data_IF_980430057845
#
_entry.id   IF_980430057845
#
_cell.length_a   1.000
_cell.length_b   1.000
_cell.length_c   1.000
_cell.angle_alpha   90.00
_cell.angle_beta   90.00
_cell.angle_gamma   90.00
#
_symmetry.space_group_name_H-M   'P 1'
#
loop_
_entity.id
_entity.type
_entity.pdbx_description
1 polymer ?
#
# COMPACT_ATOMS: atom_id res chain seq x y z
N UNK A 1 1.45 -8.92 25.19
CA UNK A 1 2.12 -8.64 24.25
C UNK A 1 1.31 -8.24 23.06
N UNK A 2 0.50 -7.35 23.09
CA UNK A 2 -0.07 -6.35 21.30
C UNK A 2 0.78 -6.34 20.33
N UNK A 3 0.87 -7.29 19.21
CA UNK A 3 2.01 -7.51 18.02
C UNK A 3 1.33 -5.95 16.98
N UNK A 4 2.69 -5.44 17.36
CA UNK A 4 2.24 -3.84 16.62
C UNK A 4 2.79 -3.81 15.41
N UNK A 5 1.97 -3.48 13.89
CA UNK A 5 3.34 -3.49 12.71
C UNK A 5 3.28 -2.18 12.54
N UNK A 6 4.18 -1.72 11.46
CA UNK A 6 4.22 -0.18 11.33
C UNK A 6 3.75 -0.24 9.33
N UNK A 7 2.61 0.41 9.25
CA UNK A 7 2.13 0.23 7.92
C UNK A 7 1.83 1.94 7.21
N UNK A 8 1.78 1.88 6.12
CA UNK A 8 1.49 3.13 5.72
C UNK A 8 0.04 3.33 5.57
N UNK A 9 -0.18 4.57 5.76
CA UNK A 9 -1.75 5.35 5.72
C UNK A 9 -1.62 6.70 4.93
N UNK A 10 -2.67 6.87 4.04
CA UNK A 10 -3.07 7.81 3.67
C UNK A 10 -3.65 9.00 4.30
N UNK A 11 -2.99 10.22 4.69
CA UNK A 11 -4.02 10.89 5.85
C UNK A 11 -4.24 12.34 5.48
N UNK A 12 -5.47 12.86 5.58
CA UNK A 12 -5.84 13.93 5.30
C UNK A 12 -5.34 15.06 6.21
N UNK A 13 -4.35 16.05 6.14
CA UNK A 13 -4.42 17.16 7.32
C UNK A 13 -5.29 17.85 7.49
N UNK A 14 -6.47 18.25 6.55
CA UNK A 14 -7.05 19.12 6.92
C UNK A 14 -8.81 18.24 7.99
N UNK A 15 -9.21 17.06 7.55
CA UNK A 15 -9.69 16.03 8.40
C UNK A 15 -9.37 15.14 9.41
N UNK A 16 -7.86 15.02 9.30
CA UNK A 16 -7.03 13.85 9.74
C UNK A 16 -7.37 12.44 9.78
N UNK A 17 -8.34 12.11 9.21
CA UNK A 17 -9.01 10.78 8.49
C UNK A 17 -8.20 10.19 7.19
N UNK A 18 -7.67 8.47 7.73
CA UNK A 18 -7.11 7.80 6.85
C UNK A 18 -8.43 8.04 5.63
N UNK A 19 -7.48 8.44 3.96
CA UNK A 19 -8.84 8.65 3.22
C UNK A 19 -8.71 7.30 2.30
N UNK A 20 -7.80 7.35 2.04
CA UNK A 20 -7.71 5.47 1.01
C UNK A 20 -6.57 4.72 1.69
N UNK A 21 -6.67 3.36 1.86
CA UNK A 21 -5.77 2.30 2.52
C UNK A 21 -5.25 2.40 1.28
N UNK A 22 -3.82 2.02 1.89
CA UNK A 22 -2.12 1.81 1.17
C UNK A 22 -2.09 0.11 1.53
N UNK A 23 -2.38 -0.74 0.48
CA UNK A 23 -1.95 -1.87 0.69
C UNK A 23 -1.10 -2.44 -0.28
N UNK A 24 -0.46 -3.92 -0.21
CA UNK A 24 0.15 -4.56 -0.63
C UNK A 24 0.27 -4.27 -2.63
N UNK A 25 -0.72 -4.12 -3.38
CA UNK A 25 -0.87 -4.17 -4.38
C UNK A 25 -0.95 -2.24 -4.89
N UNK A 26 -1.18 -1.83 -4.10
CA UNK A 26 -1.05 0.14 -4.30
C UNK A 26 -0.11 0.01 -5.09
N UNK A 27 -0.17 1.39 -5.68
CA UNK A 27 0.89 1.58 -6.88
C UNK A 27 1.97 2.81 -6.28
N UNK A 28 2.93 2.72 -6.61
CA UNK A 28 4.24 3.68 -6.55
C UNK A 28 4.23 4.91 -7.48
N UNK A 29 4.68 5.79 -7.40
CA UNK A 29 5.27 6.56 -8.50
C UNK A 29 6.29 5.97 -9.96
N UNK A 30 7.19 5.53 -9.23
CA UNK A 30 7.53 4.27 -10.75
C UNK A 30 6.76 3.75 -11.07
N UNK A 31 5.55 3.27 -10.81
CA UNK A 31 4.69 2.08 -11.39
C UNK A 31 4.41 0.88 -10.53
N UNK A 32 5.49 0.61 -9.95
CA UNK A 32 5.58 -1.10 -9.03
C UNK A 32 4.84 -0.70 -8.17
N UNK A 33 4.40 -1.99 -7.47
CA UNK A 33 3.61 -2.20 -6.17
C UNK A 33 4.27 -2.03 -4.97
N UNK A 34 3.87 -1.69 -3.88
CA UNK A 34 4.23 -1.67 -2.76
C UNK A 34 4.75 -2.60 -2.25
N UNK A 35 4.52 -3.80 -2.60
CA UNK A 35 5.01 -5.33 -2.39
C UNK A 35 6.75 -5.39 -3.08
N UNK A 36 6.69 -4.82 -3.60
CA UNK A 36 8.20 -4.90 -4.19
C UNK A 36 9.44 -3.62 -3.84
N UNK A 37 8.74 -3.34 -2.75
CA UNK A 37 9.23 -1.82 -2.25
C UNK A 37 9.48 -2.65 -0.68
N UNK A 38 8.78 -3.52 -0.31
CA UNK A 38 8.98 -4.68 1.11
C UNK A 38 10.04 -5.69 0.80
N UNK A 39 10.58 -6.01 -0.12
CA UNK A 39 11.12 -7.23 -0.43
C UNK A 39 12.76 -7.32 0.34
N UNK A 40 13.13 -7.24 1.32
CA UNK A 40 14.25 -7.35 1.72
C UNK A 40 14.57 -7.77 3.11
N UNK A 41 12.77 -7.95 3.99
CA UNK A 41 13.12 -8.34 5.16
C UNK A 41 12.63 -9.60 5.29
N UNK A 42 13.54 -10.67 5.76
CA UNK A 42 13.85 -11.53 6.34
C UNK A 42 12.53 -11.96 7.32
N UNK A 43 11.97 -12.68 7.32
CA UNK A 43 10.46 -13.31 8.03
C UNK A 43 10.80 -13.57 9.77
N UNK A 44 11.26 -12.48 10.20
CA UNK A 44 11.90 -11.83 11.69
C UNK A 44 11.06 -11.05 12.17
N UNK A 45 10.00 -11.33 13.11
CA UNK A 45 9.22 -11.02 13.38
C UNK A 45 8.85 -9.56 14.30
N UNK A 46 10.48 -8.69 13.94
CA UNK A 46 10.33 -7.39 14.81
C UNK A 46 10.69 -6.48 13.94
N UNK A 47 9.93 -5.76 13.16
CA UNK A 47 10.32 -4.24 12.91
C UNK A 47 11.33 -4.06 12.06
N UNK A 48 10.93 -3.69 10.68
CA UNK A 48 11.55 -2.41 9.90
C UNK A 48 10.95 -2.61 8.86
N UNK A 49 9.46 -2.56 8.50
CA UNK A 49 9.01 -1.80 6.98
C UNK A 49 9.51 0.05 7.05
N UNK A 50 10.40 -0.29 6.52
CA UNK A 50 10.76 1.04 5.70
C UNK A 50 11.10 0.91 4.36
N UNK A 51 10.38 0.71 3.91
CA UNK A 51 9.74 0.85 1.96
C UNK A 51 11.58 1.16 1.47
N UNK A 52 11.96 0.16 1.26
CA UNK A 52 13.67 0.09 0.70
C UNK A 52 13.02 0.41 -0.80
N UNK A 53 14.31 0.64 -1.63
CA UNK A 53 14.49 0.35 -2.90
C UNK A 53 13.56 -0.70 -3.69
N UNK A 54 12.50 0.10 -5.06
CA UNK A 54 12.21 -0.99 -5.18
C UNK A 54 12.93 -2.36 -6.01
N UNK A 55 12.35 -3.46 -5.89
CA UNK A 55 13.46 -4.88 -6.09
C UNK A 55 13.37 -5.13 -7.58
N UNK A 56 12.53 -4.28 -8.00
CA UNK A 56 12.11 -4.77 -9.97
C UNK A 56 13.69 -4.63 -10.29
N UNK A 57 14.03 -5.47 -11.16
CA UNK A 57 15.50 -5.16 -12.11
C UNK A 57 14.49 -3.85 -12.93
N UNK A 58 16.10 -3.01 -12.94
CA UNK A 58 16.01 -1.94 -13.92
C UNK A 58 15.63 -0.66 -13.03
N UNK A 59 14.43 -0.72 -12.29
CA UNK A 59 14.48 0.26 -11.41
C UNK A 59 14.76 0.63 -10.63
N UNK A 60 15.70 2.20 -10.65
CA UNK A 60 16.38 2.72 -10.02
C UNK A 60 15.48 3.60 -8.97
N UNK A 61 14.09 3.39 -8.46
CA UNK A 61 12.96 3.79 -8.12
C UNK A 61 13.92 4.04 -5.82
N UNK A 62 13.83 4.97 -5.17
CA UNK A 62 14.51 5.20 -4.13
C UNK A 62 13.84 4.71 -2.98
N UNK A 63 12.36 4.92 -3.04
CA UNK A 63 11.39 4.58 -2.42
C UNK A 63 9.92 4.60 -2.47
N UNK A 64 9.03 4.03 -2.04
CA UNK A 64 7.70 4.07 -1.93
C UNK A 64 6.96 5.29 -1.74
N UNK A 65 6.04 5.97 -3.22
CA UNK A 65 5.50 6.80 -3.34
C UNK A 65 4.20 6.76 -3.34
N UNK A 66 3.05 7.04 -2.79
CA UNK A 66 2.18 6.27 -3.06
C UNK A 66 1.23 7.43 -3.95
N UNK A 67 0.25 6.67 -5.21
CA UNK A 67 -0.56 7.34 -6.17
C UNK A 67 -1.85 6.44 -5.83
N UNK A 68 -2.62 7.61 -5.24
CA UNK A 68 -4.02 6.89 -5.25
C UNK A 68 -4.55 6.12 -7.03
N UNK A 69 -4.99 4.99 -6.81
CA UNK A 69 -5.26 4.49 -8.11
C UNK A 69 -6.87 3.57 -7.80
N UNK A 70 -7.52 3.23 -8.27
CA UNK A 70 -8.46 2.27 -8.68
C UNK A 70 -9.22 1.63 -8.96
N UNK A 71 -8.93 0.20 -9.71
CA UNK A 71 -8.75 -0.69 -10.91
C UNK A 71 -8.08 0.17 -11.58
N UNK A 72 -8.50 0.04 -12.71
CA UNK A 72 -7.71 0.74 -14.11
C UNK A 72 -7.76 2.43 -14.17
N UNK A 73 -8.12 3.03 -13.04
CA UNK A 73 -8.31 4.16 -13.26
C UNK A 73 -6.74 5.04 -12.12
N UNK A 74 -6.47 5.96 -12.68
CA UNK A 74 -5.14 5.82 -11.99
C UNK A 74 -4.86 7.64 -11.86
N UNK A 75 -4.95 8.29 -10.75
CA UNK A 75 -4.25 10.08 -10.64
C UNK A 75 -3.48 10.45 -12.16
N UNK A 76 -3.56 11.84 -12.25
CA UNK A 76 -2.83 12.29 -13.07
C UNK A 76 -2.32 13.26 -12.72
N UNK A 77 -1.15 13.99 -13.28
CA UNK A 77 -0.97 14.85 -13.00
C UNK A 77 -1.37 16.23 -13.43
N UNK A 78 -1.31 17.64 -13.09
CA UNK A 78 -1.91 18.95 -13.81
C UNK A 78 -1.11 19.27 -14.75
N UNK A 79 -0.05 18.44 -15.20
CA UNK A 79 0.82 18.78 -16.51
C UNK A 79 -0.15 17.17 -17.39
N UNK A 80 -0.88 17.25 -17.06
CA UNK A 80 -1.79 15.40 -18.09
C UNK A 80 -1.10 14.44 -18.39
N UNK A 81 0.17 14.29 -17.86
CA UNK A 81 0.68 13.38 -17.65
C UNK A 81 0.57 12.13 -16.63
N UNK A 82 0.80 10.93 -16.73
CA UNK A 82 0.42 9.80 -16.22
C UNK A 82 1.99 10.24 -14.91
N UNK A 83 1.79 9.55 -13.63
CA UNK A 83 2.72 9.22 -12.70
C UNK A 83 4.00 8.86 -13.39
N UNK A 84 4.00 7.63 -14.43
CA UNK A 84 5.20 6.83 -14.74
C UNK A 84 6.18 7.84 -15.70
N UNK A 85 5.60 8.97 -16.12
CA UNK A 85 5.92 9.64 -16.90
C UNK A 85 6.84 10.49 -16.16
N UNK A 86 7.07 10.63 -14.69
CA UNK A 86 7.91 11.41 -13.77
C UNK A 86 8.76 10.50 -12.92
N UNK A 87 9.75 11.09 -12.78
CA UNK A 87 11.35 10.49 -12.31
C UNK A 87 10.77 10.46 -11.00
N UNK A 88 10.81 8.86 -10.33
CA UNK A 88 10.69 8.29 -8.85
C UNK A 88 11.59 8.98 -7.88
N UNK A 89 12.38 9.94 -7.40
CA UNK A 89 13.38 10.42 -7.29
C UNK A 89 12.94 11.61 -6.64
N UNK A 90 12.89 12.65 -7.95
CA UNK A 90 12.57 14.17 -7.81
C UNK A 90 10.65 14.79 -8.29
N UNK A 91 10.74 13.49 -8.30
CA UNK A 91 8.72 13.72 -9.10
C UNK A 91 8.60 14.46 -10.05
N UNK A 92 9.94 14.83 -10.69
CA UNK A 92 9.82 15.93 -11.95
C UNK A 92 9.20 15.01 -13.25
N UNK A 93 8.72 15.87 -14.27
CA UNK A 93 7.98 15.40 -15.50
C UNK A 93 8.97 14.67 -16.32
N UNK A 94 8.85 13.66 -17.03
CA UNK A 94 10.64 13.54 -18.07
C UNK A 94 9.25 13.69 -19.06
N UNK A 95 8.79 14.20 -19.51
CA UNK A 95 8.23 13.97 -21.22
C UNK A 95 8.94 15.68 -21.56
N UNK A 96 9.49 16.26 -23.03
CA UNK A 96 10.51 16.53 -23.53
C UNK A 96 8.77 18.04 -23.59
N UNK A 97 9.62 19.20 -23.03
CA UNK A 97 8.56 20.35 -23.61
C UNK A 97 7.90 20.64 -22.17
N UNK A 98 7.84 19.73 -20.85
CA UNK A 98 7.09 19.78 -19.77
C UNK A 98 8.22 20.34 -18.61
N UNK A 99 7.54 21.64 -17.99
CA UNK A 99 8.68 22.32 -17.21
C UNK A 99 8.00 21.80 -15.47
N UNK A 100 7.43 20.75 -15.08
CA UNK A 100 6.31 20.60 -14.14
C UNK A 100 7.97 19.65 -13.25
N UNK A 101 8.17 20.28 -12.26
CA UNK A 101 9.32 19.71 -11.46
C UNK A 101 8.56 19.19 -10.49
N UNK A 102 7.25 18.78 -10.23
CA UNK A 102 6.93 17.89 -9.13
C UNK A 102 4.93 17.74 -9.68
N UNK A 103 5.31 15.96 -9.55
CA UNK A 103 4.19 15.42 -9.45
C UNK A 103 2.71 16.35 -8.36
N UNK A 104 1.57 16.85 -8.86
CA UNK A 104 0.41 17.11 -8.27
C UNK A 104 -0.50 17.29 -9.25
N UNK A 105 -1.75 16.14 -8.72
CA UNK A 105 -2.93 16.49 -9.10
C UNK A 105 -4.20 17.13 -9.03
N UNK A 106 -4.83 17.75 -9.25
CA UNK A 106 -6.52 18.64 -9.34
C UNK A 106 -7.38 17.58 -8.82
N UNK A 107 -7.50 16.84 -8.54
CA UNK A 107 -7.83 15.60 -7.59
C UNK A 107 -8.60 15.91 -6.64
N UNK A 108 -9.86 15.92 -6.14
CA UNK A 108 -10.53 16.12 -4.63
C UNK A 108 -10.87 14.66 -4.30
N UNK A 109 -10.04 14.55 -3.21
CA UNK A 109 -11.13 13.51 -2.52
C UNK A 109 -12.15 13.15 -1.81
N UNK A 110 -12.73 12.28 -1.54
CA UNK A 110 -14.27 12.15 -1.10
C UNK A 110 -14.26 12.23 0.41
N UNK A 111 -12.68 13.08 0.60
CA UNK A 111 -13.39 13.74 2.17
C UNK A 111 -13.34 15.11 2.04
N UNK A 112 -13.73 15.81 0.64
CA UNK A 112 -13.78 16.72 -0.04
C UNK A 112 -12.74 17.66 -0.14
N UNK A 113 -11.42 17.13 0.64
CA UNK A 113 -10.02 18.08 0.14
C UNK A 113 -9.22 17.41 -1.17
N UNK A 114 -8.30 18.65 -1.26
CA UNK A 114 -7.36 18.26 -2.61
C UNK A 114 -7.09 17.51 -2.27
N UNK A 115 -5.99 17.18 -3.36
CA UNK A 115 -4.89 15.80 -3.23
C UNK A 115 -3.77 16.86 -2.41
N UNK A 116 -3.72 17.82 -2.17
CA UNK A 116 -2.50 17.94 -1.44
C UNK A 116 -2.58 18.37 0.08
N UNK A 117 -3.60 18.30 0.36
CA UNK A 117 -3.73 18.49 1.81
C UNK A 117 -3.91 16.37 2.10
N UNK A 118 -3.42 15.53 1.74
CA UNK A 118 -3.08 14.41 1.86
C UNK A 118 -1.41 14.43 1.60
N UNK A 119 -0.76 13.26 2.88
CA UNK A 119 0.07 12.68 3.08
C UNK A 119 0.00 11.16 3.30
N UNK A 120 1.32 10.56 2.65
CA UNK A 120 1.33 9.15 3.49
C UNK A 120 2.52 9.51 4.37
N UNK A 121 1.78 8.84 5.21
CA UNK A 121 2.52 8.71 6.57
C UNK A 121 2.66 6.86 7.25
N UNK A 122 3.82 7.31 7.74
CA UNK A 122 4.39 5.76 8.48
C UNK A 122 3.12 5.55 10.08
N UNK A 123 2.09 4.78 10.02
CA UNK A 123 1.92 4.76 11.20
C UNK A 123 2.08 3.27 11.63
N UNK A 124 1.57 3.01 13.37
CA UNK A 124 1.67 2.00 14.30
C UNK A 124 0.09 1.48 14.11
N UNK A 125 -0.04 0.08 13.75
CA UNK A 125 -1.75 -0.97 13.96
C UNK A 125 -1.59 -2.13 14.75
N UNK A 126 -2.13 -2.21 15.46
CA UNK A 126 -2.61 -3.31 15.95
C UNK A 126 -2.76 -5.02 14.94
N UNK A 127 -2.05 -5.65 15.43
CA UNK A 127 -2.52 -6.99 14.67
C UNK A 127 -3.16 -8.12 15.84
N UNK A 128 -4.04 -8.42 15.20
CA UNK A 128 -4.88 -9.44 16.07
C UNK A 128 -3.67 -10.50 15.34
N UNK A 129 -2.94 -11.56 16.19
CA UNK A 129 -2.25 -12.78 15.89
C UNK A 129 -3.14 -13.50 15.82
N UNK A 130 -4.24 -13.83 14.66
CA UNK A 130 -4.75 -14.44 14.56
C UNK A 130 -3.83 -16.19 14.58
N UNK A 131 -3.35 -16.34 15.56
CA UNK A 131 -2.67 -17.76 15.92
C UNK A 131 -3.84 -19.11 15.56
N UNK A 132 -2.74 -19.05 14.18
CA UNK A 132 -3.78 -20.78 13.81
C UNK A 132 -3.06 -21.89 14.57
N UNK A 133 -3.16 -21.91 15.91
CA UNK A 133 -2.91 -22.89 16.73
C UNK A 133 -4.31 -22.87 17.80
N UNK A 134 -5.24 -23.53 16.75
CA UNK A 134 -5.91 -24.39 17.72
C UNK A 134 -5.51 -25.90 16.83
N UNK A 135 -4.96 -27.11 17.53
CA UNK A 135 -4.95 -27.94 17.02
C UNK A 135 -6.60 -28.57 16.91
N UNK A 136 -7.11 -28.96 15.77
CA UNK A 136 -8.15 -29.19 15.76
C UNK A 136 -8.07 -31.07 16.00
N UNK A 137 -8.83 -31.25 16.84
CA UNK A 137 -9.32 -32.91 17.13
C UNK A 137 -9.21 -33.59 16.28
N UNK A 138 -8.07 -34.15 15.67
CA UNK A 138 -8.64 -35.16 14.63
C UNK A 138 -9.48 -36.07 15.15
N UNK A 139 -10.36 -36.36 14.70
CA UNK A 139 -10.76 -36.93 14.52
C UNK A 139 -10.58 -37.37 13.14
N UNK A 140 -10.76 -38.89 13.17
CA UNK A 140 -10.02 -39.86 11.80
C UNK A 140 -10.88 -39.45 10.70
N UNK A 141 -10.24 -39.21 9.54
CA UNK A 141 -10.65 -39.16 8.39
C UNK A 141 -9.74 -38.74 6.99
N UNK A 142 -8.68 -39.94 6.71
CA UNK A 142 -8.33 -40.03 4.94
C UNK A 142 -8.06 -38.05 4.43
N UNK A 143 -6.88 -38.12 3.95
CA UNK A 143 -5.92 -37.89 2.45
C UNK A 143 -7.33 -36.79 1.86
N UNK A 144 -6.01 -35.83 1.27
CA UNK A 144 -5.09 -35.32 0.49
C UNK A 144 -4.86 -33.92 0.40
N UNK A 145 -3.88 -33.72 -0.26
CA UNK A 145 -2.43 -32.57 -0.63
C UNK A 145 -3.59 -31.34 -0.91
N UNK A 146 -3.60 -30.42 -0.91
CA UNK A 146 -4.24 -29.17 -1.42
C UNK A 146 -3.25 -27.73 -1.09
N UNK A 147 -2.61 -27.26 -1.85
CA UNK A 147 -2.04 -25.97 -2.23
C UNK A 147 -2.37 -25.02 -0.45
N UNK A 148 -1.63 -23.93 -0.02
CA UNK A 148 -1.75 -23.02 1.05
C UNK A 148 -1.93 -21.75 0.04
N UNK A 149 -3.25 -21.25 0.13
CA UNK A 149 -2.96 -20.34 -0.18
C UNK A 149 -3.41 -19.13 0.92
N UNK A 150 -1.88 -18.67 1.06
CA UNK A 150 -2.28 -17.18 2.27
C UNK A 150 -3.23 -16.15 1.60
N UNK A 151 -4.55 -16.55 2.39
CA UNK A 151 -5.25 -15.01 2.13
C UNK A 151 -5.48 -13.87 3.72
N UNK A 152 -4.76 -12.95 3.53
CA UNK A 152 -4.62 -11.53 4.89
C UNK A 152 -5.68 -10.85 4.33
N UNK A 153 -7.11 -11.48 5.71
CA UNK A 153 -8.27 -10.81 5.91
C UNK A 153 -8.09 -10.03 6.67
N UNK A 154 -8.75 -8.75 6.42
CA UNK A 154 -8.78 -7.59 7.46
C UNK A 154 -10.03 -7.11 8.11
N UNK A 155 -10.02 -7.24 9.49
CA UNK A 155 -11.50 -7.30 10.02
C UNK A 155 -11.56 -5.64 10.29
N UNK A 156 -12.72 -4.95 10.29
CA UNK A 156 -13.16 -4.06 10.76
C UNK A 156 -14.12 -4.18 12.41
N UNK A 157 -13.65 -3.85 13.08
CA UNK A 157 -14.42 -4.14 14.29
C UNK A 157 -15.61 -3.65 14.45
N UNK A 158 -16.65 -4.94 14.23
CA UNK A 158 -18.07 -4.76 14.68
C UNK A 158 -18.88 -5.09 13.37
N UNK A 159 -18.85 -5.96 12.23
CA UNK A 159 -19.79 -6.21 11.28
C UNK A 159 -19.68 -7.58 10.97
N UNK A 160 -21.25 -8.14 11.20
CA UNK A 160 -21.34 -9.64 10.13
C UNK A 160 -20.45 -10.32 8.98
N UNK A 161 -19.89 -10.89 8.93
CA UNK A 161 -19.65 -12.07 7.86
C UNK A 161 -20.75 -12.63 7.01
N UNK A 162 -21.63 -11.75 6.11
CA UNK A 162 -22.38 -12.87 5.44
C UNK A 162 -21.75 -13.05 4.09
N UNK A 163 -21.72 -14.36 3.75
CA UNK A 163 -21.00 -15.20 2.26
C UNK A 163 -21.77 -14.70 1.36
N UNK A 164 -21.27 -14.21 0.39
CA UNK A 164 -21.59 -13.94 -0.90
C UNK A 164 -20.11 -13.69 -1.46
#
# INVERSE_FOLDING_TARGET
MANTIKAWAWICQECQRECVPIRAESRCMCGHRLKQHTQGQSAVFTVLIWPGRCSVPSCSCPKFSFIVAEGSWILRCRCKHKHTEHDPASHACSKAACSCSGFSSPWVCNCNHPWSQHQQVLVERQVCARVWDQPHVLAAGNMQAGHLVCAVAVCTAGAWCDLW
#
